data_IF_922557216327
#
_entry.id   IF_922557216327
#
_cell.length_a   1.000
_cell.length_b   1.000
_cell.length_c   1.000
_cell.angle_alpha   90.00
_cell.angle_beta   90.00
_cell.angle_gamma   90.00
#
_symmetry.space_group_name_H-M   'P 1'
#
loop_
_entity.id
_entity.type
_entity.pdbx_description
1 polymer ?
#
# COMPACT_ATOMS: atom_id res chain seq x y z
N UNK A 1 -58.33 6.04 -15.58
CA UNK A 1 -57.53 4.91 -14.47
C UNK A 1 -58.25 5.35 -13.72
N UNK A 2 -58.65 4.15 -12.51
CA UNK A 2 -59.47 4.88 -11.40
C UNK A 2 -58.58 5.29 -10.22
N UNK A 3 -59.07 6.17 -8.67
CA UNK A 3 -58.35 6.99 -7.86
C UNK A 3 -57.17 5.65 -7.33
N UNK A 4 -58.27 4.69 -7.09
CA UNK A 4 -57.06 3.68 -5.77
C UNK A 4 -55.79 3.13 -6.87
N UNK A 5 -55.95 3.05 -8.47
CA UNK A 5 -54.56 2.62 -8.80
C UNK A 5 -54.02 3.91 -9.20
N UNK A 6 -54.57 4.90 -8.77
CA UNK A 6 -53.58 6.53 -9.32
C UNK A 6 -53.16 6.45 -7.66
N UNK A 7 -53.50 6.37 -6.42
CA UNK A 7 -53.40 6.68 -5.22
C UNK A 7 -52.24 5.40 -5.05
N UNK A 8 -52.19 4.69 -5.34
CA UNK A 8 -50.99 3.32 -5.67
C UNK A 8 -49.54 3.49 -6.56
N UNK A 9 -50.04 4.23 -7.42
CA UNK A 9 -48.90 4.44 -8.92
C UNK A 9 -48.42 5.71 -8.69
N UNK A 10 -48.68 6.51 -7.22
CA UNK A 10 -48.28 8.27 -7.40
C UNK A 10 -46.38 8.10 -6.53
N UNK A 11 -46.54 6.93 -5.77
CA UNK A 11 -45.23 7.39 -5.11
C UNK A 11 -43.98 7.10 -6.61
N UNK A 12 -44.36 5.85 -7.49
CA UNK A 12 -43.35 5.45 -8.64
C UNK A 12 -43.55 6.83 -9.66
N UNK A 13 -44.72 7.38 -9.91
CA UNK A 13 -44.74 8.36 -10.38
C UNK A 13 -43.92 9.82 -10.06
N UNK A 14 -43.79 9.75 -9.02
CA UNK A 14 -42.69 11.01 -8.18
C UNK A 14 -41.44 10.89 -8.49
N UNK A 15 -40.99 9.97 -8.78
CA UNK A 15 -39.86 9.15 -8.80
C UNK A 15 -39.66 8.75 -9.95
N UNK A 16 -40.49 8.89 -10.83
CA UNK A 16 -40.17 8.63 -12.16
C UNK A 16 -39.92 7.15 -12.79
N UNK A 17 -40.03 6.24 -11.93
CA UNK A 17 -39.94 5.27 -12.47
C UNK A 17 -40.74 4.29 -12.99
N UNK A 18 -42.05 5.17 -13.60
CA UNK A 18 -43.12 4.37 -14.08
C UNK A 18 -42.84 4.53 -15.59
N UNK A 19 -43.35 2.70 -16.05
CA UNK A 19 -43.23 3.34 -17.65
C UNK A 19 -44.20 4.06 -18.61
N UNK A 20 -44.01 4.28 -19.36
CA UNK A 20 -44.55 5.80 -20.25
C UNK A 20 -45.94 5.53 -20.19
N UNK A 21 -45.94 4.37 -20.55
CA UNK A 21 -47.89 4.21 -21.06
C UNK A 21 -48.34 4.62 -19.96
N UNK A 22 -48.06 4.10 -18.12
CA UNK A 22 -49.15 3.91 -17.04
C UNK A 22 -48.63 5.25 -16.70
N UNK A 23 -46.98 6.23 -17.04
CA UNK A 23 -47.23 7.75 -16.48
C UNK A 23 -48.00 8.74 -17.28
N UNK A 24 -48.76 8.27 -18.62
CA UNK A 24 -49.40 9.67 -19.30
C UNK A 24 -50.38 9.06 -18.58
N UNK A 25 -51.14 7.37 -18.19
CA UNK A 25 -52.23 7.64 -17.43
C UNK A 25 -52.89 8.37 -16.23
N UNK A 26 -51.39 8.39 -15.38
CA UNK A 26 -51.31 9.34 -14.48
C UNK A 26 -51.60 10.55 -14.48
N UNK A 27 -50.97 11.06 -15.29
CA UNK A 27 -50.81 12.42 -15.34
C UNK A 27 -52.24 12.68 -15.84
N UNK A 28 -52.89 11.88 -16.83
CA UNK A 28 -54.50 12.67 -17.19
C UNK A 28 -55.02 12.53 -16.32
N UNK A 29 -55.27 11.33 -15.25
CA UNK A 29 -55.84 11.31 -14.38
C UNK A 29 -55.57 12.20 -13.10
N UNK A 30 -54.77 12.91 -12.58
CA UNK A 30 -54.21 13.93 -11.98
C UNK A 30 -54.84 15.21 -12.67
N UNK A 31 -55.02 15.57 -13.95
CA UNK A 31 -55.10 16.47 -14.63
C UNK A 31 -56.77 17.21 -14.46
N UNK A 32 -57.54 15.36 -14.55
CA UNK A 32 -59.19 15.31 -14.60
C UNK A 32 -59.77 15.19 -12.85
N UNK A 33 -58.96 14.64 -11.97
CA UNK A 33 -59.71 14.43 -10.39
C UNK A 33 -58.40 15.15 -9.70
N UNK A 34 -59.92 16.58 -8.93
CA UNK A 34 -59.16 16.75 -8.27
C UNK A 34 -58.41 16.11 -6.73
N UNK A 35 -59.33 15.03 -6.30
CA UNK A 35 -59.14 14.17 -5.16
C UNK A 35 -58.02 13.83 -5.32
N UNK A 36 -57.49 13.22 -6.72
CA UNK A 36 -55.88 12.84 -6.67
C UNK A 36 -54.85 13.50 -6.89
N UNK A 37 -55.42 15.08 -7.22
CA UNK A 37 -54.85 15.95 -7.35
C UNK A 37 -54.02 16.86 -5.48
N UNK A 38 -54.80 16.62 -4.84
CA UNK A 38 -55.03 17.15 -3.46
C UNK A 38 -54.04 16.09 -2.62
N UNK A 39 -54.15 14.85 -3.10
CA UNK A 39 -53.39 13.72 -2.54
C UNK A 39 -52.01 13.76 -3.19
N UNK A 40 -51.76 14.06 -4.72
CA UNK A 40 -50.47 14.13 -4.68
C UNK A 40 -49.66 15.73 -4.59
N UNK A 41 -50.65 17.01 -4.14
CA UNK A 41 -49.90 18.50 -3.37
C UNK A 41 -49.25 18.20 -1.78
N UNK A 42 -50.19 17.49 -1.42
CA UNK A 42 -50.24 16.92 -0.15
C UNK A 42 -48.74 16.39 0.29
N UNK A 43 -48.53 15.36 -0.48
CA UNK A 43 -47.19 14.56 -0.61
C UNK A 43 -46.13 15.26 -0.66
N UNK A 44 -45.96 16.22 -1.96
CA UNK A 44 -45.34 17.28 -2.45
C UNK A 44 -44.95 17.99 -1.41
N UNK A 45 -46.09 18.59 -0.64
CA UNK A 45 -45.97 19.72 0.64
C UNK A 45 -45.17 18.71 1.66
N UNK A 46 -45.23 17.76 1.85
CA UNK A 46 -44.53 17.14 2.76
C UNK A 46 -43.27 16.65 2.45
N UNK A 47 -42.69 15.74 1.50
CA UNK A 47 -41.24 15.57 1.05
C UNK A 47 -40.77 16.96 1.33
N UNK A 48 -41.30 18.20 0.96
CA UNK A 48 -40.71 19.78 0.91
C UNK A 48 -40.56 20.17 2.09
N UNK A 49 -40.82 19.58 3.35
CA UNK A 49 -40.58 19.82 4.74
C UNK A 49 -39.92 18.97 5.00
N UNK A 50 -39.90 17.30 5.08
CA UNK A 50 -38.85 16.47 5.26
C UNK A 50 -37.42 17.05 4.88
N UNK A 51 -37.43 17.37 3.62
CA UNK A 51 -36.22 17.69 2.95
C UNK A 51 -35.52 19.32 3.55
N UNK A 52 -36.38 20.38 4.31
CA UNK A 52 -35.76 20.92 4.78
C UNK A 52 -35.51 20.87 6.09
N UNK A 53 -36.39 20.08 6.80
CA UNK A 53 -35.76 19.62 7.90
C UNK A 53 -34.73 18.67 8.47
N UNK A 54 -34.64 17.50 7.19
CA UNK A 54 -33.66 16.85 7.33
C UNK A 54 -32.19 17.08 6.55
N UNK A 55 -31.96 18.92 6.41
CA UNK A 55 -30.88 19.23 6.02
C UNK A 55 -29.93 18.62 7.26
N UNK A 56 -29.30 17.30 7.09
CA UNK A 56 -28.13 17.03 8.37
C UNK A 56 -26.96 18.23 7.84
N UNK A 57 -26.97 18.93 8.45
CA UNK A 57 -25.60 19.79 8.41
C UNK A 57 -24.49 18.71 8.22
N UNK A 58 -23.42 18.84 7.22
CA UNK A 58 -22.13 18.12 7.18
C UNK A 58 -21.57 18.70 8.31
N UNK A 59 -20.89 17.35 9.33
CA UNK A 59 -19.63 18.44 10.38
C UNK A 59 -18.58 19.24 9.30
N UNK A 60 -19.35 20.80 9.68
CA UNK A 60 -18.04 21.45 8.76
C UNK A 60 -16.81 21.27 8.43
N UNK A 61 -15.94 20.14 9.43
CA UNK A 61 -14.73 19.83 9.48
C UNK A 61 -14.58 18.19 8.89
N UNK A 62 -15.48 17.78 8.41
CA UNK A 62 -15.64 16.51 7.64
C UNK A 62 -14.95 16.57 6.56
N UNK A 63 -14.89 17.39 5.79
CA UNK A 63 -14.73 17.36 4.35
C UNK A 63 -12.66 17.94 4.55
N UNK A 64 -12.59 18.87 5.97
CA UNK A 64 -10.87 18.44 5.93
C UNK A 64 -10.26 17.70 6.33
N UNK A 65 -11.07 16.84 7.14
CA UNK A 65 -10.82 15.85 7.98
C UNK A 65 -10.47 14.33 6.85
N UNK A 66 -11.09 14.20 5.95
CA UNK A 66 -11.26 13.55 4.34
C UNK A 66 -9.93 13.76 3.46
N UNK A 67 -9.68 15.05 3.46
CA UNK A 67 -8.96 15.53 2.41
C UNK A 67 -8.03 15.59 2.98
N UNK A 68 -6.97 15.61 4.48
CA UNK A 68 -5.83 15.24 5.54
C UNK A 68 -5.26 14.03 5.60
N UNK A 69 -6.79 13.00 5.82
CA UNK A 69 -6.49 12.01 5.40
C UNK A 69 -5.67 10.94 4.11
N UNK A 70 -6.46 12.09 2.92
CA UNK A 70 -6.01 11.51 1.50
C UNK A 70 -4.73 11.66 1.29
N UNK A 71 -4.37 12.85 1.83
CA UNK A 71 -2.98 13.42 1.23
C UNK A 71 -2.18 12.81 2.23
N UNK A 72 -1.70 12.75 3.46
CA UNK A 72 -1.63 11.49 4.27
C UNK A 72 -1.30 10.20 3.68
N UNK A 73 -2.41 9.98 3.21
CA UNK A 73 -2.13 8.41 2.79
C UNK A 73 -1.62 8.40 0.98
N UNK A 74 -1.34 9.26 0.46
CA UNK A 74 -0.56 9.92 -0.72
C UNK A 74 0.58 10.14 -0.56
N UNK A 75 1.14 10.95 0.58
CA UNK A 75 2.30 11.28 1.12
C UNK A 75 2.81 9.92 1.68
N UNK A 76 2.16 9.29 2.25
CA UNK A 76 3.13 7.81 2.26
C UNK A 76 3.43 7.14 1.17
N UNK A 77 2.60 6.91 0.24
CA UNK A 77 2.61 6.33 -0.98
C UNK A 77 4.05 6.60 -1.84
N UNK A 78 4.12 8.11 -2.23
CA UNK A 78 4.91 9.19 -2.94
C UNK A 78 6.56 8.67 -1.37
N UNK A 79 6.14 8.44 -0.58
CA UNK A 79 7.65 8.97 0.72
C UNK A 79 8.08 7.61 0.29
N UNK A 80 7.92 6.14 0.24
CA UNK A 80 7.75 4.97 0.53
C UNK A 80 9.32 4.83 -0.97
N UNK A 81 9.14 5.92 -2.18
CA UNK A 81 9.88 6.10 -3.44
C UNK A 81 11.39 7.55 -3.23
N UNK A 82 11.38 7.73 -1.88
CA UNK A 82 12.71 8.67 -1.82
C UNK A 82 13.31 8.45 -0.60
N UNK A 83 14.26 6.92 -1.22
CA UNK A 83 15.48 6.66 -0.49
C UNK A 83 16.44 7.81 -0.71
N UNK A 84 17.03 8.60 -0.44
CA UNK A 84 18.26 9.73 -0.89
C UNK A 84 18.98 9.00 -1.45
N UNK A 85 19.12 9.30 -2.69
CA UNK A 85 20.14 9.30 -3.98
C UNK A 85 21.43 8.58 -3.11
N UNK A 86 21.94 9.35 -2.00
CA UNK A 86 23.24 8.97 -1.31
C UNK A 86 23.77 7.86 -0.85
N UNK A 87 22.15 7.84 -0.20
CA UNK A 87 22.07 6.46 0.62
C UNK A 87 22.51 5.26 -0.03
N UNK A 88 22.18 5.27 -0.99
CA UNK A 88 21.75 4.03 -2.37
C UNK A 88 23.07 3.68 -2.80
N UNK A 89 24.30 4.60 -2.94
CA UNK A 89 25.63 4.56 -3.50
C UNK A 89 26.68 4.41 -2.62
N UNK A 90 26.17 5.29 -1.51
CA UNK A 90 27.64 5.27 -0.28
C UNK A 90 27.73 3.97 0.42
N UNK A 91 26.65 3.33 0.54
CA UNK A 91 26.66 1.68 1.52
C UNK A 91 27.36 0.77 0.71
N UNK A 92 26.79 0.56 -0.55
CA UNK A 92 27.23 -0.51 -1.50
C UNK A 92 28.83 -0.07 -2.02
N UNK A 93 29.20 1.20 -1.91
CA UNK A 93 30.67 1.64 -1.99
C UNK A 93 31.82 1.38 -0.83
N UNK A 94 30.77 1.85 0.12
CA UNK A 94 31.79 1.25 1.03
C UNK A 94 32.49 -0.26 1.38
N UNK A 95 31.12 -0.95 1.36
CA UNK A 95 31.36 -2.23 1.52
C UNK A 95 32.81 -2.74 0.21
N UNK A 96 32.42 -2.39 -0.81
CA UNK A 96 33.38 -2.82 -1.96
C UNK A 96 34.91 -2.13 -1.55
N UNK A 97 35.03 -1.11 -1.39
CA UNK A 97 36.26 -0.73 -0.90
C UNK A 97 36.42 -1.39 0.27
N UNK A 98 36.03 -1.83 1.55
CA UNK A 98 36.76 -2.58 2.12
C UNK A 98 36.82 -3.92 1.47
N UNK A 99 36.52 -4.70 0.96
CA UNK A 99 37.16 -5.80 0.49
C UNK A 99 37.66 -5.54 0.06
N UNK A 100 38.02 -4.79 -0.95
CA UNK A 100 39.71 -4.42 -2.03
C UNK A 100 40.36 -3.99 -0.74
N UNK A 101 40.83 -3.43 -0.02
CA UNK A 101 41.60 -3.07 0.88
C UNK A 101 41.88 -3.94 1.65
N UNK A 102 41.03 -5.68 2.11
CA UNK A 102 41.56 -6.30 3.03
C UNK A 102 42.29 -7.07 1.69
N UNK A 103 41.73 -7.38 0.54
CA UNK A 103 42.50 -8.27 -0.68
C UNK A 103 43.52 -7.68 -0.34
N UNK A 104 43.85 -6.52 -0.76
CA UNK A 104 45.16 -5.85 -1.15
C UNK A 104 46.07 -5.92 0.16
N UNK A 105 45.69 -5.50 1.11
CA UNK A 105 46.33 -6.33 1.99
C UNK A 105 47.03 -7.43 2.50
N UNK A 106 46.53 -8.36 2.25
CA UNK A 106 46.53 -9.73 2.80
C UNK A 106 47.79 -10.06 1.42
N UNK A 107 47.49 -10.06 0.15
CA UNK A 107 48.73 -10.07 -0.85
C UNK A 107 49.69 -9.18 -0.50
N UNK A 108 49.97 -7.84 0.11
CA UNK A 108 51.04 -7.62 0.73
C UNK A 108 51.59 -8.29 1.61
N UNK A 109 50.77 -8.44 2.69
CA UNK A 109 51.36 -9.41 3.80
C UNK A 109 52.33 -10.77 3.39
N UNK A 110 51.54 -11.32 2.64
CA UNK A 110 51.41 -12.81 2.19
C UNK A 110 52.93 -12.53 1.43
N UNK A 111 53.24 -11.75 0.35
CA UNK A 111 54.32 -11.31 -0.54
C UNK A 111 55.37 -10.88 0.69
N UNK A 112 55.39 -10.05 1.37
CA UNK A 112 56.41 -9.70 2.23
C UNK A 112 57.05 -11.03 3.33
N UNK A 113 55.64 -11.57 3.43
CA UNK A 113 56.04 -13.23 4.25
C UNK A 113 56.90 -14.14 3.14
N UNK A 114 58.39 -13.83 3.74
CA UNK A 114 59.54 -15.28 3.09
C UNK A 114 59.05 -16.20 3.83
N UNK A 115 59.36 -17.07 3.50
CA UNK A 115 59.27 -18.59 4.29
C UNK A 115 60.33 -18.58 5.22
N UNK A 116 60.51 -18.88 6.33
CA UNK A 116 61.85 -18.90 7.05
C UNK A 116 62.31 -20.22 6.07
N UNK A 117 63.64 -20.27 5.38
CA UNK A 117 64.20 -21.02 4.76
C UNK A 117 65.39 -21.36 6.25
N UNK A 118 64.89 -21.67 7.43
CA UNK A 118 65.52 -22.44 8.29
C UNK A 118 65.64 -23.41 8.53
N UNK A 119 66.54 -24.91 7.90
CA UNK A 119 66.77 -25.74 8.90
C UNK A 119 67.39 -25.59 10.57
N UNK A 120 66.06 -25.21 11.07
CA UNK A 120 66.48 -24.83 12.69
C UNK A 120 65.73 -25.95 13.63
N UNK A 121 66.29 -26.78 13.71
CA UNK A 121 65.51 -27.89 14.77
C UNK A 121 64.57 -27.45 15.72
N UNK A 122 63.73 -28.00 15.33
CA UNK A 122 62.27 -26.98 16.19
C UNK A 122 62.46 -27.95 17.58
N UNK A 123 61.91 -27.15 18.55
CA UNK A 123 62.14 -28.14 19.70
C UNK A 123 60.96 -29.10 20.23
N UNK A 124 60.97 -31.03 20.52
CA UNK A 124 60.19 -31.56 19.74
C UNK A 124 58.69 -31.09 20.65
N UNK A 125 58.46 -30.05 21.61
CA UNK A 125 57.87 -29.84 22.18
C UNK A 125 56.27 -29.01 21.32
N UNK A 126 57.06 -28.48 20.00
CA UNK A 126 56.37 -27.51 19.16
C UNK A 126 55.72 -28.27 18.05
N UNK A 127 56.73 -29.59 17.73
CA UNK A 127 55.98 -30.65 16.91
C UNK A 127 54.79 -31.11 17.28
N UNK A 128 54.18 -30.81 18.71
CA UNK A 128 53.02 -31.67 18.67
C UNK A 128 51.76 -30.39 18.09
N UNK A 129 52.09 -29.27 18.16
CA UNK A 129 50.95 -28.25 17.85
C UNK A 129 50.85 -28.18 16.39
N UNK A 130 51.90 -28.85 15.94
CA UNK A 130 51.84 -28.61 13.97
C UNK A 130 50.59 -29.89 13.64
N UNK A 131 49.73 -30.08 13.62
CA UNK A 131 48.33 -30.80 13.27
C UNK A 131 48.39 -30.69 12.01
N UNK A 132 48.76 -29.86 11.00
CA UNK A 132 48.72 -29.78 9.78
C UNK A 132 50.21 -30.59 9.46
N UNK A 133 50.79 -30.70 9.66
CA UNK A 133 51.92 -31.42 9.48
C UNK A 133 51.93 -32.95 9.40
N UNK A 134 51.20 -33.18 10.57
CA UNK A 134 51.01 -34.20 11.33
C UNK A 134 49.46 -35.10 9.94
N UNK A 135 48.88 -34.43 9.69
CA UNK A 135 47.90 -34.58 8.41
C UNK A 135 48.39 -34.69 7.09
N UNK A 136 49.68 -34.53 6.91
CA UNK A 136 50.12 -34.30 5.41
C UNK A 136 50.60 -35.58 4.85
N UNK A 137 49.88 -35.36 3.44
CA UNK A 137 50.16 -36.68 3.17
C UNK A 137 51.28 -37.63 2.31
N UNK A 138 52.58 -36.66 2.32
CA UNK A 138 53.54 -36.48 1.63
C UNK A 138 54.12 -37.78 2.63
N UNK A 139 53.90 -37.73 4.08
CA UNK A 139 54.37 -38.81 5.07
C UNK A 139 54.01 -39.83 4.66
N UNK A 140 52.92 -40.22 3.82
CA UNK A 140 52.56 -41.73 3.27
C UNK A 140 53.05 -41.97 1.96
N UNK A 141 53.78 -40.82 1.00
CA UNK A 141 54.08 -40.92 0.47
C UNK A 141 55.70 -41.20 -0.05
N UNK A 142 56.52 -41.66 0.97
CA UNK A 142 57.82 -41.96 1.08
C UNK A 142 57.81 -43.87 1.75
N UNK A 143 57.45 -44.84 1.01
CA UNK A 143 57.70 -45.64 1.58
C UNK A 143 57.84 -46.62 -0.18
#
# INVERSE_FOLDING_TARGET
MNCNLCKHELNAYREGRLPEGIRAQVKAHLESCEDCMAVYNLETIADKVFNHEKVIQPNPFLSTRIMAKIETMEQHANSRESIPFYSRVVKPALISVSVIAAVYTGVVVGNVYQPASQTENIPVELTYFNDAALESVDLLSDN
#
